data_IF_814912841793
#
_entry.id   IF_814912841793
#
_cell.length_a   1.000
_cell.length_b   1.000
_cell.length_c   1.000
_cell.angle_alpha   90.00
_cell.angle_beta   90.00
_cell.angle_gamma   90.00
#
_symmetry.space_group_name_H-M   'P 1'
#
loop_
_entity.id
_entity.type
_entity.pdbx_description
1 polymer ?
#
# COMPACT_ATOMS: atom_id res chain seq x y z
N UNK A 1 -1.03 -6.65 5.27
CA UNK A 1 0.13 -7.09 5.47
C UNK A 1 0.99 -7.38 4.20
N UNK A 2 2.48 -6.54 3.82
CA UNK A 2 2.97 -7.02 2.79
C UNK A 2 3.59 -8.01 2.37
N UNK A 3 3.32 -8.86 1.26
CA UNK A 3 4.23 -9.36 0.64
C UNK A 3 5.24 -8.76 -0.30
N UNK A 4 6.53 -8.81 0.33
CA UNK A 4 7.84 -8.30 -1.06
C UNK A 4 8.27 -9.47 -2.02
N UNK A 5 8.84 -8.90 -3.04
CA UNK A 5 8.92 -9.80 -4.36
C UNK A 5 10.38 -10.96 -3.92
N UNK A 6 10.01 -11.92 -4.33
CA UNK A 6 10.33 -13.28 -4.51
C UNK A 6 10.10 -14.06 -4.95
N UNK A 7 10.78 -15.31 -4.83
CA UNK A 7 10.03 -16.47 -5.06
C UNK A 7 8.69 -17.24 -4.96
N UNK A 8 7.93 -17.47 -5.64
CA UNK A 8 6.71 -17.46 -5.24
C UNK A 8 6.60 -18.88 -4.07
N UNK A 9 7.37 -19.55 -3.80
CA UNK A 9 7.52 -20.45 -2.46
C UNK A 9 7.75 -19.75 -1.50
N UNK A 10 8.82 -19.02 -1.67
CA UNK A 10 9.38 -18.17 -0.39
C UNK A 10 7.91 -17.40 -0.34
N UNK A 11 7.63 -16.28 -1.04
CA UNK A 11 6.18 -15.45 -0.95
C UNK A 11 5.24 -16.20 0.14
N UNK A 12 4.66 -17.57 -0.44
CA UNK A 12 4.01 -18.22 0.35
C UNK A 12 4.22 -18.71 1.18
N UNK A 13 5.45 -19.07 2.02
CA UNK A 13 5.84 -19.08 3.17
C UNK A 13 5.73 -18.06 3.67
N UNK A 14 6.16 -16.61 3.54
CA UNK A 14 5.80 -15.45 4.22
C UNK A 14 4.62 -15.15 4.47
N UNK A 15 3.74 -15.68 3.96
CA UNK A 15 2.05 -15.11 3.99
C UNK A 15 1.95 -16.73 4.97
N UNK A 16 2.15 -17.48 5.06
CA UNK A 16 1.67 -18.53 5.96
C UNK A 16 2.47 -18.45 7.14
N UNK A 17 3.40 -17.83 7.73
CA UNK A 17 3.88 -16.92 8.59
C UNK A 17 3.46 -15.94 9.36
N UNK A 18 2.67 -14.82 8.35
CA UNK A 18 2.05 -13.93 8.83
C UNK A 18 1.01 -14.44 9.51
N UNK A 19 0.17 -15.27 8.68
CA UNK A 19 -1.14 -15.95 9.40
C UNK A 19 -1.06 -16.84 11.35
N UNK A 20 0.41 -17.05 11.01
CA UNK A 20 0.66 -17.51 12.23
C UNK A 20 0.97 -16.41 13.23
N UNK A 21 0.62 -15.30 12.76
CA UNK A 21 1.61 -14.36 13.99
C UNK A 21 0.07 -13.55 14.46
N UNK A 22 -0.73 -13.06 13.21
CA UNK A 22 -2.00 -12.18 12.74
C UNK A 22 -3.04 -12.77 12.03
N UNK A 23 -4.41 -12.32 12.33
CA UNK A 23 -5.47 -12.77 10.94
C UNK A 23 -5.26 -11.71 10.26
N UNK A 24 -4.57 -11.86 9.63
CA UNK A 24 -4.41 -10.58 8.63
C UNK A 24 -5.32 -10.79 6.98
N UNK A 25 -6.43 -10.17 7.14
CA UNK A 25 -7.27 -10.26 5.93
C UNK A 25 -7.28 -9.32 4.87
N UNK A 26 -5.65 -8.52 5.05
CA UNK A 26 -5.41 -7.38 3.71
C UNK A 26 -4.11 -7.82 3.23
N UNK A 27 -3.89 -8.25 1.94
CA UNK A 27 -2.74 -8.86 1.85
C UNK A 27 -2.35 -7.93 0.31
N UNK A 28 -1.07 -7.22 0.78
CA UNK A 28 -0.81 -6.36 -0.30
C UNK A 28 0.72 -7.12 -1.07
N UNK A 29 0.27 -7.31 -2.34
CA UNK A 29 1.34 -8.49 -3.29
C UNK A 29 2.26 -7.47 -3.90
N UNK A 30 3.93 -7.42 -3.40
CA UNK A 30 4.14 -6.71 -4.30
C UNK A 30 4.84 -7.09 -5.93
N UNK A 31 4.43 -6.87 -6.79
CA UNK A 31 4.66 -7.15 -8.45
C UNK A 31 5.61 -6.14 -9.17
N UNK A 32 6.18 -6.20 -10.30
CA UNK A 32 6.93 -5.52 -11.37
C UNK A 32 8.53 -5.97 -10.92
N UNK A 33 8.81 -7.47 -10.30
CA UNK A 33 9.72 -7.77 -10.77
C UNK A 33 10.54 -7.79 -11.98
N UNK A 34 12.24 -7.69 -11.63
CA UNK A 34 12.75 -7.47 -12.93
C UNK A 34 12.92 -9.04 -13.62
N UNK A 35 12.45 -9.83 -12.76
CA UNK A 35 11.97 -11.61 -13.74
C UNK A 35 10.98 -11.14 -14.58
N UNK A 36 10.01 -10.18 -15.07
CA UNK A 36 9.33 -9.89 -16.01
C UNK A 36 7.53 -10.58 -15.47
N UNK A 37 6.68 -10.36 -16.29
CA UNK A 37 5.98 -11.00 -16.35
C UNK A 37 5.19 -12.23 -16.38
N UNK A 38 5.82 -13.03 -16.36
CA UNK A 38 5.53 -14.06 -16.35
C UNK A 38 5.88 -14.94 -14.90
N UNK A 39 6.97 -14.11 -14.38
CA UNK A 39 7.18 -14.33 -12.57
C UNK A 39 6.13 -13.68 -12.06
N UNK A 40 5.70 -12.32 -12.60
CA UNK A 40 4.85 -12.17 -11.53
C UNK A 40 3.47 -12.36 -12.05
N UNK A 41 2.31 -13.17 -12.82
CA UNK A 41 1.41 -13.95 -12.79
C UNK A 41 1.84 -15.22 -11.86
N UNK A 42 2.61 -15.99 -12.13
CA UNK A 42 3.16 -17.11 -11.40
C UNK A 42 2.98 -16.75 -9.80
N UNK A 43 3.35 -15.86 -9.18
CA UNK A 43 3.41 -15.34 -7.79
C UNK A 43 2.00 -14.91 -7.63
N UNK A 44 1.22 -13.80 -8.09
CA UNK A 44 -0.21 -13.70 -8.13
C UNK A 44 -0.86 -14.92 -8.53
N UNK A 45 -0.65 -16.09 -9.25
CA UNK A 45 -1.83 -17.30 -8.97
C UNK A 45 -1.23 -17.48 -7.81
N UNK A 46 -0.44 -17.96 -7.08
CA UNK A 46 0.23 -18.67 -6.12
C UNK A 46 -0.56 -17.87 -4.67
N UNK A 47 -0.15 -17.05 -4.89
CA UNK A 47 -1.31 -16.29 -3.66
C UNK A 47 -2.62 -16.19 -3.54
N UNK A 48 -2.91 -15.36 -4.78
CA UNK A 48 -4.40 -15.90 -5.04
C UNK A 48 -5.27 -17.01 -4.48
N UNK A 49 -3.97 -18.37 -5.15
CA UNK A 49 -5.00 -19.75 -4.59
C UNK A 49 -4.96 -19.55 -2.98
N UNK A 50 -3.29 -19.02 -2.43
CA UNK A 50 -3.79 -19.06 -0.86
C UNK A 50 -4.84 -18.73 -0.19
N UNK A 51 -5.43 -17.34 -1.11
CA UNK A 51 -6.27 -16.82 0.23
C UNK A 51 -7.79 -17.23 -0.41
N UNK A 52 -7.59 -18.14 -1.94
CA UNK A 52 -9.33 -18.63 -1.87
C UNK A 52 -9.23 -19.96 -0.67
N UNK A 53 -8.03 -20.71 -0.88
CA UNK A 53 -7.97 -21.89 0.08
C UNK A 53 -7.95 -21.42 1.65
N UNK A 54 -7.85 -20.47 1.91
CA UNK A 54 -8.22 -19.42 3.66
C UNK A 54 -9.60 -19.94 3.41
N UNK A 55 -9.73 -19.07 2.89
CA UNK A 55 -11.86 -18.60 2.96
C UNK A 55 -12.65 -19.43 2.58
N UNK A 56 -12.01 -20.90 2.06
CA UNK A 56 -12.98 -21.86 2.12
C UNK A 56 -12.87 -22.96 3.30
N UNK A 57 -11.25 -22.68 3.83
CA UNK A 57 -11.13 -23.31 5.49
C UNK A 57 -12.07 -22.64 6.39
N UNK A 58 -11.45 -21.27 7.13
CA UNK A 58 -12.12 -20.75 7.38
C UNK A 58 -13.16 -19.61 7.53
N UNK A 59 -13.61 -19.30 6.68
CA UNK A 59 -15.11 -18.60 6.14
C UNK A 59 -14.69 -17.16 5.80
N UNK A 60 -13.27 -17.05 6.20
CA UNK A 60 -12.80 -15.50 6.32
C UNK A 60 -12.07 -15.19 4.71
N UNK A 61 -12.84 -13.99 3.64
CA UNK A 61 -12.39 -13.50 2.82
C UNK A 61 -11.25 -12.38 2.79
N UNK A 62 -10.23 -12.40 2.15
CA UNK A 62 -9.01 -11.46 2.54
C UNK A 62 -8.96 -10.89 0.99
N UNK A 63 -8.76 -9.46 0.99
CA UNK A 63 -8.42 -8.55 0.12
C UNK A 63 -6.97 -8.72 -0.67
N UNK A 64 -6.85 -8.45 -1.57
CA UNK A 64 -5.39 -8.77 -2.04
C UNK A 64 -5.17 -7.32 -3.11
N UNK A 65 -4.33 -6.60 -2.96
CA UNK A 65 -4.55 -5.52 -3.14
C UNK A 65 -2.67 -5.81 -4.07
N UNK A 66 -2.41 -5.05 -5.16
CA UNK A 66 -1.21 -5.39 -5.50
C UNK A 66 -0.65 -3.94 -5.98
N UNK A 67 0.62 -4.25 -5.89
CA UNK A 67 1.42 -3.05 -6.13
C UNK A 67 3.12 -3.38 -6.91
N UNK A 68 2.89 -2.78 -7.72
CA UNK A 68 3.90 -2.88 -8.86
C UNK A 68 5.00 -1.78 -8.79
N UNK A 69 5.31 -1.06 -7.96
CA UNK A 69 6.17 0.14 -7.75
C UNK A 69 6.94 0.75 -8.94
N UNK A 70 5.95 0.64 -9.81
CA UNK A 70 6.52 1.06 -11.39
C UNK A 70 7.44 0.27 -11.79
N UNK A 71 7.10 -0.91 -11.76
CA UNK A 71 8.09 -2.17 -12.88
C UNK A 71 7.52 -2.51 -13.58
N UNK A 72 6.58 -1.98 -14.38
CA UNK A 72 5.84 -2.85 -15.83
C UNK A 72 6.18 -1.25 -16.84
N UNK A 73 6.61 -1.47 -17.74
CA UNK A 73 5.57 -0.54 -19.16
C UNK A 73 4.24 -0.89 -19.21
N UNK A 74 3.70 0.41 -20.05
CA UNK A 74 2.44 0.40 -20.16
C UNK A 74 1.76 -0.59 -20.82
N UNK A 75 2.50 -1.82 -21.91
CA UNK A 75 1.93 -2.93 -22.42
C UNK A 75 1.83 -3.93 -21.32
N UNK A 76 2.87 -3.97 -20.57
CA UNK A 76 2.92 -5.15 -19.98
C UNK A 76 2.03 -4.26 -18.47
N UNK A 77 1.67 -3.13 -17.47
CA UNK A 77 0.51 -2.84 -17.12
C UNK A 77 -0.78 -3.25 -17.98
N UNK A 78 -1.01 -2.87 -18.85
CA UNK A 78 -2.41 -3.34 -20.01
C UNK A 78 -2.51 -4.90 -19.43
N UNK A 79 -1.67 -5.49 -19.78
CA UNK A 79 -1.65 -7.47 -20.18
C UNK A 79 -1.85 -7.74 -19.16
N UNK A 80 -1.10 -6.87 -17.65
CA UNK A 80 -1.84 -7.22 -16.79
C UNK A 80 -3.02 -7.17 -15.66
N UNK A 81 -4.02 -6.00 -16.63
CA UNK A 81 -5.14 -6.04 -15.76
C UNK A 81 -6.31 -7.52 -15.49
N UNK A 82 -6.35 -7.68 -17.09
CA UNK A 82 -6.82 -8.90 -16.66
C UNK A 82 -6.91 -9.96 -15.70
N UNK A 83 -6.27 -10.51 -15.82
CA UNK A 83 -4.92 -11.58 -14.89
C UNK A 83 -5.37 -10.74 -13.25
N UNK A 84 -5.10 -9.51 -13.31
CA UNK A 84 -5.33 -8.99 -12.09
C UNK A 84 -6.66 -9.06 -11.37
N UNK A 85 -7.56 -8.54 -12.17
CA UNK A 85 -9.28 -8.39 -12.13
C UNK A 85 -9.97 -9.65 -11.65
N UNK A 86 -9.36 -10.95 -12.54
CA UNK A 86 -9.64 -12.44 -12.25
C UNK A 86 -9.45 -13.09 -11.23
N UNK A 87 -7.95 -12.74 -10.91
CA UNK A 87 -7.23 -12.88 -9.73
C UNK A 87 -8.28 -12.61 -8.21
N UNK A 88 -9.17 -11.50 -8.30
CA UNK A 88 -9.76 -10.77 -7.00
C UNK A 88 -8.81 -9.57 -6.34
N UNK A 89 -8.21 -8.89 -7.30
CA UNK A 89 -7.23 -7.91 -7.08
C UNK A 89 -7.99 -6.83 -6.34
N UNK A 90 -8.23 -5.84 -5.47
CA UNK A 90 -9.11 -4.81 -5.50
C UNK A 90 -8.51 -3.44 -5.30
N UNK A 91 -7.46 -3.64 -5.83
CA UNK A 91 -6.61 -2.06 -6.31
C UNK A 91 -5.09 -2.54 -7.16
N UNK A 92 -4.67 -1.51 -7.60
CA UNK A 92 -3.19 -1.57 -8.10
C UNK A 92 -3.05 -0.46 -7.95
N UNK A 93 -1.57 0.11 -7.52
CA UNK A 93 -1.25 0.85 -7.03
C UNK A 93 -0.07 0.90 -7.28
N UNK A 94 0.41 2.33 -8.42
CA UNK A 94 1.88 2.33 -8.80
C UNK A 94 2.69 1.31 -10.26
N UNK A 95 1.54 1.25 -11.28
CA UNK A 95 1.99 0.17 -11.79
C UNK A 95 3.30 0.34 -13.10
N UNK A 96 3.34 1.78 -13.64
CA UNK A 96 4.31 2.88 -14.17
C UNK A 96 5.32 3.14 -13.39
N UNK A 97 6.63 3.43 -13.89
CA UNK A 97 7.85 3.87 -13.23
C UNK A 97 7.06 5.49 -13.20
N UNK A 98 7.34 6.04 -12.32
CA UNK A 98 7.30 7.50 -12.23
C UNK A 98 8.18 8.58 -13.21
N UNK A 99 7.63 9.27 -13.30
CA UNK A 99 8.72 10.40 -14.60
C UNK A 99 8.99 11.75 -14.08
N UNK A 100 10.29 11.98 -14.45
CA UNK A 100 10.72 13.07 -14.20
C UNK A 100 10.12 14.69 -14.70
N UNK A 101 9.33 14.14 -15.89
CA UNK A 101 8.48 15.33 -16.77
C UNK A 101 7.22 14.89 -16.46
N UNK A 102 6.52 15.36 -15.44
CA UNK A 102 5.22 15.74 -14.83
C UNK A 102 3.99 15.29 -16.13
N UNK A 103 4.09 15.65 -16.89
CA UNK A 103 3.26 15.81 -18.37
C UNK A 103 3.52 14.12 -18.90
N UNK A 104 4.77 13.78 -18.97
CA UNK A 104 5.19 12.41 -19.18
C UNK A 104 4.21 11.38 -18.20
N UNK A 105 4.51 11.46 -16.99
CA UNK A 105 3.86 10.97 -15.89
C UNK A 105 1.99 10.91 -16.29
N UNK A 106 1.77 11.88 -15.84
CA UNK A 106 0.49 11.97 -16.24
C UNK A 106 -0.23 11.16 -17.27
N UNK A 107 0.27 11.16 -18.42
CA UNK A 107 0.08 10.84 -19.75
C UNK A 107 0.28 9.15 -19.51
N UNK A 108 1.06 8.58 -18.80
CA UNK A 108 1.10 7.16 -18.23
C UNK A 108 -0.02 7.04 -17.51
N UNK A 109 -0.38 7.50 -16.56
CA UNK A 109 -1.80 7.03 -16.04
C UNK A 109 -3.07 7.19 -16.72
N UNK A 110 -3.32 8.34 -17.55
CA UNK A 110 -4.09 8.88 -18.44
C UNK A 110 -4.43 7.38 -19.53
N UNK A 111 -3.83 7.20 -20.27
CA UNK A 111 -3.31 6.16 -21.15
C UNK A 111 -3.74 4.49 -20.54
N UNK A 112 -3.64 4.40 -19.31
CA UNK A 112 -3.85 3.12 -18.64
C UNK A 112 -5.24 3.40 -17.57
N UNK A 113 -5.55 4.85 -17.24
CA UNK A 113 -6.75 4.59 -16.20
C UNK A 113 -8.20 4.13 -17.17
N UNK A 114 -7.87 4.71 -18.44
CA UNK A 114 -9.61 4.48 -19.57
C UNK A 114 -10.08 3.28 -19.14
N UNK A 115 -9.00 2.03 -19.47
CA UNK A 115 -9.29 0.64 -19.55
C UNK A 115 -9.20 0.04 -18.19
N UNK A 116 -8.84 0.35 -16.81
CA UNK A 116 -8.51 -0.13 -15.68
C UNK A 116 -10.05 -0.43 -15.40
N UNK A 117 -10.07 -2.11 -15.30
CA UNK A 117 -11.30 -2.78 -14.09
C UNK A 117 -10.64 -2.15 -12.61
N UNK A 118 -9.74 -2.00 -12.38
CA UNK A 118 -9.51 -1.79 -10.63
C UNK A 118 -9.19 -0.34 -10.57
N UNK A 119 -9.47 -0.23 -9.44
CA UNK A 119 -8.82 1.38 -8.55
C UNK A 119 -7.77 1.33 -9.01
N UNK A 120 -7.32 2.51 -9.53
CA UNK A 120 -5.52 2.90 -9.64
C UNK A 120 -5.21 3.92 -8.75
N UNK A 121 -4.49 3.62 -8.22
CA UNK A 121 -3.40 4.27 -7.13
C UNK A 121 -2.04 4.71 -7.06
N UNK A 122 -1.86 6.15 -7.63
CA UNK A 122 -0.75 6.68 -7.33
C UNK A 122 -0.03 6.85 -6.31
N UNK A 123 1.10 6.09 -6.49
CA UNK A 123 2.60 6.40 -4.90
C UNK A 123 3.41 6.86 -5.37
N UNK A 124 4.47 7.03 -6.27
CA UNK A 124 5.83 7.49 -6.31
C UNK A 124 5.77 8.62 -7.22
N UNK A 125 4.72 8.81 -8.28
CA UNK A 125 4.24 9.66 -9.09
C UNK A 125 3.35 11.32 -8.15
N UNK A 126 2.73 10.75 -6.57
CA UNK A 126 2.34 11.57 -5.92
C UNK A 126 2.82 11.91 -4.98
N UNK A 127 3.47 13.21 -4.65
CA UNK A 127 4.86 13.64 -3.75
C UNK A 127 3.57 14.46 -2.14
N UNK A 128 3.14 15.58 -3.33
CA UNK A 128 2.77 16.63 -2.75
C UNK A 128 1.31 16.73 -3.63
N UNK A 129 0.77 18.35 -2.89
CA UNK A 129 -0.74 18.76 -3.43
C UNK A 129 -0.61 19.19 -5.20
N UNK A 130 0.41 19.27 -5.32
CA UNK A 130 0.15 19.70 -7.13
C UNK A 130 0.37 18.43 -8.06
N UNK A 131 0.92 17.48 -7.32
CA UNK A 131 0.92 15.95 -7.90
C UNK A 131 -0.25 15.66 -7.96
N UNK A 132 -1.21 15.35 -6.35
CA UNK A 132 -2.49 15.27 -6.59
C UNK A 132 -2.98 15.99 -7.53
N UNK A 133 -3.70 17.05 -7.58
CA UNK A 133 -4.45 17.83 -8.71
C UNK A 133 -4.23 17.36 -9.85
N UNK A 134 -2.72 17.47 -10.47
CA UNK A 134 -2.28 17.21 -11.95
C UNK A 134 -2.99 15.72 -12.10
N UNK A 135 -2.63 14.46 -10.95
CA UNK A 135 -3.21 13.25 -11.41
C UNK A 135 -4.81 12.75 -10.94
N UNK A 136 -5.28 13.73 -10.24
CA UNK A 136 -6.71 13.61 -10.03
C UNK A 136 -7.85 13.25 -11.12
N UNK A 137 -7.04 13.61 -11.94
CA UNK A 137 -8.45 13.10 -13.35
C UNK A 137 -8.29 11.50 -14.01
N UNK A 138 -6.90 10.80 -13.72
CA UNK A 138 -6.28 10.06 -14.61
C UNK A 138 -5.94 8.78 -13.32
N UNK A 139 -6.81 9.15 -12.26
CA UNK A 139 -6.25 7.81 -10.70
C UNK A 139 -7.49 7.48 -9.84
N UNK A 140 -7.70 6.83 -9.23
CA UNK A 140 -8.94 6.44 -8.80
C UNK A 140 -8.70 7.26 -6.94
N UNK A 141 -7.40 6.63 -6.38
CA UNK A 141 -6.92 7.41 -5.24
C UNK A 141 -5.12 7.55 -5.37
N UNK A 142 -5.19 8.08 -4.47
CA UNK A 142 -3.39 8.10 -4.15
C UNK A 142 -2.70 7.47 -2.87
N UNK A 143 -1.47 7.49 -2.90
CA UNK A 143 -1.02 6.68 -1.41
C UNK A 143 -0.15 7.81 -1.12
N UNK A 144 -0.44 8.28 0.29
CA UNK A 144 0.02 9.35 0.98
C UNK A 144 0.94 8.66 1.83
N UNK A 145 2.40 9.32 1.68
CA UNK A 145 3.38 8.67 2.48
C UNK A 145 4.36 9.87 3.40
N UNK A 146 4.46 9.88 4.79
CA UNK A 146 4.62 11.64 5.42
C UNK A 146 5.60 11.79 5.06
N UNK A 147 6.91 10.93 4.93
CA UNK A 147 8.06 11.17 4.38
C UNK A 147 8.45 11.92 2.73
N UNK A 148 7.06 11.60 2.27
CA UNK A 148 6.58 12.37 0.81
C UNK A 148 6.41 13.74 0.54
N UNK A 149 5.38 13.86 1.41
CA UNK A 149 4.63 14.63 1.75
C UNK A 149 5.12 16.14 2.77
N UNK A 150 6.13 15.29 3.06
CA UNK A 150 7.29 16.79 4.32
C UNK A 150 6.36 16.80 5.42
N UNK A 151 5.34 15.81 5.71
CA UNK A 151 4.86 15.56 7.48
C UNK A 151 3.07 15.87 7.17
N UNK A 152 2.79 15.45 8.47
CA UNK A 152 1.10 15.61 8.74
C UNK A 152 0.22 16.79 7.95
N UNK A 153 1.04 18.31 8.15
CA UNK A 153 0.28 19.27 7.53
C UNK A 153 0.13 19.02 6.44
N UNK A 154 1.14 18.61 5.15
CA UNK A 154 0.51 18.64 4.04
C UNK A 154 -0.24 17.40 3.81
N UNK A 155 0.04 16.05 4.34
CA UNK A 155 -0.58 14.88 3.90
C UNK A 155 -2.20 15.37 4.34
N UNK A 156 -2.60 15.42 5.68
CA UNK A 156 -3.64 15.88 5.66
C UNK A 156 -4.36 17.38 4.80
N UNK A 157 -3.92 18.46 4.43
CA UNK A 157 -4.67 18.70 3.28
C UNK A 157 -4.45 17.89 2.03
N UNK A 158 -3.60 17.30 1.72
CA UNK A 158 -3.63 15.58 0.43
C UNK A 158 -4.63 15.16 0.50
N UNK A 159 -5.14 14.71 1.93
CA UNK A 159 -6.62 13.70 2.28
C UNK A 159 -7.69 13.70 2.02
N UNK A 160 -7.62 15.55 2.72
CA UNK A 160 -8.83 16.41 2.70
C UNK A 160 -9.32 16.64 1.29
N UNK A 161 -7.90 16.92 0.24
CA UNK A 161 -8.41 17.35 -1.18
C UNK A 161 -8.75 16.10 -1.89
N UNK A 162 -8.29 14.80 -1.60
CA UNK A 162 -8.02 14.16 -2.19
C UNK A 162 -10.07 13.49 -2.40
N UNK A 163 -10.20 13.81 -1.19
CA UNK A 163 -11.23 13.20 -0.73
C UNK A 163 -12.65 13.87 -1.46
N UNK A 164 -12.34 15.57 -1.26
CA UNK A 164 -13.68 16.35 -2.06
C UNK A 164 -13.10 15.96 -3.59
N UNK A 165 -12.46 15.72 -4.20
CA UNK A 165 -12.59 14.95 -5.77
C UNK A 165 -12.80 13.93 -6.21
N UNK A 166 -13.36 13.33 -4.72
CA UNK A 166 -13.89 12.02 -5.45
C UNK A 166 -13.01 10.68 -5.41
N UNK A 167 -11.35 11.31 -4.74
CA UNK A 167 -10.94 9.71 -4.81
C UNK A 167 -10.52 9.04 -3.84
N UNK A 168 -9.95 8.07 -3.23
CA UNK A 168 -9.62 7.27 -2.63
C UNK A 168 -8.44 7.79 -1.92
N UNK A 169 -8.50 7.88 -0.81
CA UNK A 169 -7.19 8.12 -0.07
C UNK A 169 -6.18 6.54 0.74
N UNK A 170 -5.09 6.56 0.18
CA UNK A 170 -4.14 5.44 0.85
C UNK A 170 -3.49 6.34 2.03
N UNK A 171 -2.73 5.44 2.74
CA UNK A 171 -1.99 6.02 3.84
C UNK A 171 -0.66 4.84 3.59
N UNK A 172 0.37 4.56 3.60
CA UNK A 172 1.51 4.31 2.86
C UNK A 172 2.73 4.13 4.05
N UNK A 173 3.66 3.61 4.20
CA UNK A 173 4.91 3.55 4.58
C UNK A 173 6.08 3.46 3.62
N UNK A 174 7.23 3.67 4.01
CA UNK A 174 8.78 3.04 3.45
C UNK A 174 9.15 1.91 4.52
N UNK A 175 10.03 1.31 4.76
CA UNK A 175 10.22 0.75 5.75
C UNK A 175 10.56 1.55 8.14
N UNK A 176 9.27 2.36 7.57
CA UNK A 176 9.25 3.06 9.05
C UNK A 176 8.83 2.75 9.87
N UNK A 177 9.53 2.98 11.40
CA UNK A 177 8.91 2.52 12.64
C UNK A 177 7.97 3.10 13.28
N UNK A 178 7.51 2.78 14.96
CA UNK A 178 6.15 3.40 15.34
C UNK A 178 6.14 4.61 15.23
N UNK A 179 7.19 5.02 15.56
CA UNK A 179 6.61 6.80 15.56
C UNK A 179 6.66 7.29 14.25
N UNK A 180 6.75 6.91 13.20
CA UNK A 180 6.46 7.31 11.61
C UNK A 180 5.04 7.34 11.38
N UNK A 181 5.13 5.70 11.38
CA UNK A 181 3.41 4.87 11.18
C UNK A 181 2.40 5.87 12.35
N UNK A 182 3.27 5.42 13.12
CA UNK A 182 1.75 6.28 14.88
C UNK A 182 1.32 7.54 14.45
N UNK A 183 2.65 8.67 13.88
CA UNK A 183 1.87 9.63 13.12
C UNK A 183 0.71 9.64 12.16
N UNK A 184 1.23 8.76 10.84
CA UNK A 184 0.20 8.30 9.77
C UNK A 184 -0.66 7.77 9.78
N UNK A 185 -1.07 6.80 11.06
CA UNK A 185 -2.26 6.49 11.71
C UNK A 185 -3.40 7.76 12.33
N UNK A 186 -2.83 8.75 12.54
CA UNK A 186 -3.68 9.67 12.64
C UNK A 186 -4.36 10.41 11.67
N UNK A 187 -4.03 9.57 10.46
CA UNK A 187 -4.90 10.30 9.20
C UNK A 187 -6.04 9.09 8.77
N UNK A 188 -5.90 8.13 9.83
CA UNK A 188 -6.56 7.10 9.54
C UNK A 188 -8.57 7.09 9.30
N UNK A 189 -9.01 7.96 10.12
CA UNK A 189 -10.18 8.07 9.90
C UNK A 189 -10.23 9.00 8.29
N UNK A 190 -9.67 9.24 7.70
CA UNK A 190 -9.69 10.20 6.04
C UNK A 190 -9.59 8.99 5.24
N UNK A 191 -8.66 7.57 5.27
CA UNK A 191 -8.35 6.74 4.75
C UNK A 191 -9.29 5.50 4.37
N UNK A 192 -8.95 5.06 3.06
CA UNK A 192 -9.59 3.79 2.80
C UNK A 192 -8.99 2.64 2.48
N UNK A 193 -7.60 3.18 2.19
CA UNK A 193 -6.61 1.45 2.27
C UNK A 193 -5.56 2.37 3.07
N UNK A 194 -5.64 1.53 4.71
CA UNK A 194 -4.55 1.45 5.22
C UNK A 194 -3.18 0.85 4.78
N UNK A 195 -2.05 1.30 4.76
CA UNK A 195 -0.78 0.43 4.26
C UNK A 195 0.04 0.82 5.19
N UNK A 196 0.52 0.63 6.38
CA UNK A 196 1.44 0.59 7.96
C UNK A 196 2.04 0.00 8.37
N UNK A 197 2.33 -1.29 7.78
CA UNK A 197 2.36 -2.80 8.46
C UNK A 197 4.23 -2.70 8.85
N UNK A 198 4.72 -1.60 8.19
CA UNK A 198 6.47 -1.88 8.13
C UNK A 198 6.71 -1.55 9.58
N UNK A 199 6.12 -1.26 10.55
CA UNK A 199 7.56 -1.75 11.93
C UNK A 199 6.99 -3.25 12.68
N UNK A 200 5.97 -3.93 11.87
CA UNK A 200 5.99 -5.12 12.39
C UNK A 200 7.30 -5.82 11.88
N UNK A 201 8.18 -5.46 10.89
CA UNK A 201 9.12 -6.31 10.24
C UNK A 201 10.30 -5.91 11.00
N UNK A 202 10.18 -4.57 12.31
CA UNK A 202 11.80 -4.28 12.86
C UNK A 202 11.60 -5.19 14.39
N UNK A 203 12.60 -4.97 14.61
CA UNK A 203 13.33 -6.01 16.06
C UNK A 203 13.53 -4.77 16.94
N UNK A 204 14.11 -3.81 16.58
CA UNK A 204 14.68 -2.98 17.45
C UNK A 204 14.07 -1.34 17.49
N UNK A 205 12.82 -1.80 17.12
CA UNK A 205 12.02 -0.16 16.46
C UNK A 205 12.09 0.48 18.45
N UNK A 206 12.86 1.67 18.60
CA UNK A 206 13.08 2.48 19.61
C UNK A 206 11.53 3.14 20.21
N UNK A 207 10.43 2.82 19.52
CA UNK A 207 9.29 3.96 19.95
C UNK A 207 8.18 2.57 19.88
N UNK A 208 7.03 2.81 20.52
CA UNK A 208 5.93 2.30 21.26
C UNK A 208 4.54 3.01 20.90
N UNK A 209 3.59 1.90 20.72
CA UNK A 209 2.39 3.12 20.91
C UNK A 209 1.31 2.80 19.72
N UNK A 210 1.37 1.82 18.67
CA UNK A 210 0.94 1.42 17.52
C UNK A 210 0.22 0.11 18.63
N UNK A 211 -1.20 0.06 18.24
CA UNK A 211 -2.09 -0.65 18.71
C UNK A 211 -2.67 -1.34 17.47
N UNK A 212 -2.39 -2.68 18.09
CA UNK A 212 -3.18 -3.80 17.10
C UNK A 212 -4.49 -4.40 17.95
N UNK A 213 -5.76 -4.32 17.30
CA UNK A 213 -7.05 -5.51 17.63
C UNK A 213 -7.19 -6.31 16.90
N UNK A 214 -7.07 -7.67 16.54
CA UNK A 214 -6.78 -8.18 15.60
C UNK A 214 -5.74 -8.08 14.51
N UNK A 215 -6.53 -7.65 13.34
CA UNK A 215 -5.99 -7.30 12.22
C UNK A 215 -6.06 -5.89 11.84
N UNK A 216 -6.53 -5.18 12.92
CA UNK A 216 -7.43 -3.25 12.55
C UNK A 216 -6.25 -3.10 13.55
N UNK A 217 -5.55 -1.78 12.97
CA UNK A 217 -4.75 -0.90 13.30
C UNK A 217 -5.15 0.10 14.21
N UNK A 218 -5.03 0.43 15.12
CA UNK A 218 -5.61 1.54 16.21
C UNK A 218 -4.75 2.37 16.39
N UNK A 219 -4.89 3.92 16.09
CA UNK A 219 -4.20 5.10 16.12
C UNK A 219 -4.04 5.01 17.47
N UNK A 220 -2.88 5.80 18.12
CA UNK A 220 -2.12 5.37 19.19
C UNK A 220 -3.16 6.31 20.19
N UNK A 221 -3.37 6.42 21.15
CA UNK A 221 -4.12 7.29 22.28
C UNK A 221 -3.00 7.61 23.06
N UNK A 222 -3.20 9.41 23.18
CA UNK A 222 -2.37 10.17 24.30
C UNK A 222 -2.27 11.56 23.66
N UNK A 223 -0.97 12.23 24.34
CA UNK A 223 -0.68 13.57 24.30
C UNK A 223 -0.21 13.51 22.49
N UNK A 224 -0.51 14.30 22.05
CA UNK A 224 0.28 14.57 20.55
C UNK A 224 -0.25 13.42 19.69
N UNK A 225 0.59 12.72 19.52
CA UNK A 225 0.98 11.33 18.07
C UNK A 225 0.15 9.82 18.92
N UNK A 226 0.30 9.86 20.38
CA UNK A 226 0.02 8.67 21.15
C UNK A 226 1.56 7.90 21.18
N UNK A 227 2.70 8.00 20.11
CA UNK A 227 3.87 7.60 20.56
C UNK A 227 4.90 8.12 21.63
N UNK A 228 5.72 7.18 21.98
CA UNK A 228 6.16 6.93 23.11
C UNK A 228 7.58 6.23 23.13
N UNK A 229 8.42 6.69 23.89
CA UNK A 229 9.93 5.90 24.00
C UNK A 229 9.68 4.53 24.23
N UNK A 230 9.96 3.77 23.84
CA UNK A 230 10.54 2.01 24.22
C UNK A 230 11.65 1.91 25.64
N UNK A 231 11.30 0.72 26.19
CA UNK A 231 12.34 0.50 27.20
C UNK A 231 13.64 0.56 26.70
N UNK A 232 14.56 1.46 27.51
CA UNK A 232 16.07 1.40 27.27
C UNK A 232 16.15 2.74 25.97
N UNK A 233 15.19 3.51 25.48
CA UNK A 233 15.38 4.83 25.16
C UNK A 233 15.71 5.88 26.22
N UNK A 234 16.70 6.87 26.38
CA UNK A 234 16.74 7.83 26.99
C UNK A 234 15.50 9.03 26.85
N UNK A 235 15.40 9.38 27.74
CA UNK A 235 13.92 10.62 27.38
C UNK A 235 15.03 11.85 27.10
N UNK A 236 15.42 12.42 26.33
CA UNK A 236 15.99 13.36 25.83
C UNK A 236 15.38 14.63 26.37
#
# INVERSE_FOLDING_TARGET
>A
VTLGLGEPAAVLARLERWWQQLPATRIKLKLGSPDGMAHDLALLAVVAAALEQRRQVTGVACELQVDANGGWDLDTARAMLEPLARSGVVLLEQPLASQLDPAADTAGFAALHSGCPLPLVADESCWNLADLLRLAPHVDGINIKLLKSGGLGEALLMARTARRLGLGVMVGCYSDGALLNGAAAQLLPLVRWPDLDSHLNLVDDPFVGLERRGDVLVPPAGPGIGVRPGQGVAEC
#
